data_IF_904297030257
#
_entry.id   IF_904297030257
#
_cell.length_a   1.000
_cell.length_b   1.000
_cell.length_c   1.000
_cell.angle_alpha   90.00
_cell.angle_beta   90.00
_cell.angle_gamma   90.00
#
_symmetry.space_group_name_H-M   'P 1'
#
loop_
_entity.id
_entity.type
_entity.pdbx_description
1 polymer ?
#
# COMPACT_ATOMS: atom_id res chain seq x y z
N UNK A 1 6.88 -0.43 8.31
CA UNK A 1 7.80 -1.20 9.08
C UNK A 1 8.84 -2.17 7.88
N UNK A 2 8.90 -2.67 7.95
CA UNK A 2 9.94 -3.63 6.51
C UNK A 2 8.84 -3.99 5.40
N UNK A 3 9.32 -3.98 4.28
CA UNK A 3 8.18 -4.17 2.83
C UNK A 3 7.99 -6.30 2.81
N UNK A 4 8.58 -6.95 3.78
CA UNK A 4 8.26 -8.54 3.92
C UNK A 4 7.01 -8.24 4.86
N UNK A 5 7.05 -7.84 5.19
CA UNK A 5 5.61 -7.54 6.72
C UNK A 5 4.41 -7.13 5.91
N UNK A 6 4.68 -5.82 5.24
CA UNK A 6 3.38 -5.76 4.07
C UNK A 6 3.18 -6.80 3.37
N UNK A 7 4.15 -7.33 2.58
CA UNK A 7 3.76 -8.57 1.38
C UNK A 7 2.94 -9.36 2.64
N UNK A 8 3.77 -9.78 3.31
CA UNK A 8 2.74 -10.72 3.83
C UNK A 8 1.68 -10.78 4.10
N UNK A 9 0.86 -9.37 5.04
CA UNK A 9 -0.04 -9.10 5.25
C UNK A 9 -1.27 -8.66 4.09
N UNK A 10 -0.52 -8.22 2.64
CA UNK A 10 -1.36 -8.63 1.49
C UNK A 10 -1.61 -9.91 1.41
N UNK A 11 -0.60 -10.81 1.64
CA UNK A 11 -0.50 -12.33 1.40
C UNK A 11 -1.83 -13.28 1.99
N UNK A 12 -1.62 -12.34 3.70
CA UNK A 12 -2.45 -13.06 4.31
C UNK A 12 -4.36 -12.80 3.60
N UNK A 13 -4.59 -11.71 3.77
CA UNK A 13 -5.46 -10.85 3.46
C UNK A 13 -6.06 -11.32 1.96
N UNK A 14 -5.30 -11.76 0.93
CA UNK A 14 -5.90 -12.58 -0.39
C UNK A 14 -6.31 -14.00 0.30
N UNK A 15 -5.82 -14.67 1.09
CA UNK A 15 -5.71 -16.13 1.72
C UNK A 15 -7.38 -16.12 2.53
N UNK A 16 -7.17 -15.06 3.79
CA UNK A 16 -8.58 -15.16 3.82
C UNK A 16 -10.00 -14.70 3.25
N UNK A 17 -10.20 -14.69 1.66
CA UNK A 17 -10.84 -14.55 0.50
C UNK A 17 -10.80 -13.39 -0.15
N UNK A 18 -10.19 -12.56 -0.21
CA UNK A 18 -10.33 -11.37 -0.95
C UNK A 18 -9.64 -11.33 -2.37
N UNK A 19 -8.61 -12.70 -2.09
CA UNK A 19 -8.51 -13.89 -3.67
C UNK A 19 -9.56 -13.75 -4.21
N UNK A 20 -10.69 -13.61 -3.91
CA UNK A 20 -12.10 -14.45 -4.86
C UNK A 20 -12.52 -13.24 -5.71
N UNK A 21 -11.92 -11.97 -4.99
CA UNK A 21 -12.89 -10.54 -5.81
C UNK A 21 -12.59 -10.23 -7.07
N UNK A 22 -11.60 -11.26 -7.43
CA UNK A 22 -10.98 -10.92 -9.16
C UNK A 22 -10.02 -11.86 -9.28
N UNK A 23 -9.78 -12.70 -10.46
CA UNK A 23 -8.34 -13.29 -11.08
C UNK A 23 -7.62 -11.98 -10.73
N UNK A 24 -6.47 -12.27 -10.35
CA UNK A 24 -5.40 -11.10 -9.91
C UNK A 24 -5.54 -10.62 -8.86
N UNK A 25 -6.15 -10.93 -7.78
CA UNK A 25 -7.21 -10.07 -6.76
C UNK A 25 -5.96 -10.08 -5.60
N UNK A 26 -4.97 -11.06 -5.21
CA UNK A 26 -4.04 -11.73 -4.69
C UNK A 26 -2.65 -10.95 -4.89
N UNK A 27 -2.13 -10.97 -6.52
CA UNK A 27 -1.33 -9.83 -6.56
C UNK A 27 -1.33 -8.72 -6.50
N UNK A 28 -3.14 -8.12 -6.46
CA UNK A 28 -3.19 -6.81 -6.79
C UNK A 28 -3.16 -6.05 -5.14
N UNK A 29 -3.54 -7.40 -4.19
CA UNK A 29 -3.15 -7.09 -2.61
C UNK A 29 -1.63 -6.52 -2.17
N UNK A 30 -0.85 -7.60 -2.84
CA UNK A 30 0.99 -7.87 -2.29
C UNK A 30 1.18 -6.00 -3.11
N UNK A 31 1.03 -5.99 -3.86
CA UNK A 31 1.61 -5.26 -4.59
C UNK A 31 1.16 -3.48 -4.56
N UNK A 32 -0.24 -3.88 -4.42
CA UNK A 32 -0.69 -2.38 -3.49
C UNK A 32 -0.07 -2.01 -2.38
N UNK A 33 -0.10 -3.13 -1.34
CA UNK A 33 0.27 -2.98 -0.31
C UNK A 33 1.87 -3.23 0.67
N UNK A 34 2.44 -2.86 -0.76
CA UNK A 34 4.23 -2.26 -0.91
C UNK A 34 4.52 -0.81 -1.59
N UNK A 35 3.15 -0.53 -2.71
CA UNK A 35 3.45 0.60 -3.49
C UNK A 35 3.40 2.12 -2.48
N UNK A 36 3.09 2.18 -1.00
CA UNK A 36 3.59 3.19 -0.42
C UNK A 36 4.68 3.55 -0.23
N UNK A 37 5.28 2.45 0.03
CA UNK A 37 6.95 2.79 0.36
C UNK A 37 7.93 2.58 -0.70
N UNK A 38 6.91 2.64 -1.80
CA UNK A 38 8.34 3.18 -3.21
C UNK A 38 9.04 4.90 -3.37
N UNK A 39 8.12 5.37 -2.79
CA UNK A 39 9.26 6.92 -2.44
C UNK A 39 10.23 6.92 -1.70
N UNK A 40 10.23 6.28 -0.86
CA UNK A 40 11.70 6.18 0.20
C UNK A 40 12.84 5.23 -0.80
N UNK A 41 12.40 5.01 -1.98
CA UNK A 41 13.68 4.45 -3.25
C UNK A 41 13.95 5.64 -4.26
N UNK A 42 12.88 6.49 -4.29
CA UNK A 42 12.81 7.86 -5.46
C UNK A 42 13.54 8.75 -4.21
N UNK A 43 12.77 8.88 -3.19
CA UNK A 43 13.67 9.95 -2.31
C UNK A 43 15.44 10.31 -1.82
N UNK A 44 15.77 8.98 -1.55
CA UNK A 44 17.09 8.54 -1.34
C UNK A 44 17.86 8.98 -2.75
N UNK A 45 18.10 8.98 -3.42
CA UNK A 45 18.75 9.52 -4.93
C UNK A 45 18.66 11.03 -4.79
N UNK A 46 17.67 11.46 -4.53
CA UNK A 46 17.21 13.01 -4.71
C UNK A 46 17.81 13.65 -3.90
N UNK A 47 18.60 13.44 -2.45
CA UNK A 47 19.17 13.83 -1.34
C UNK A 47 17.93 14.41 -0.32
N UNK A 48 16.92 13.89 -0.27
CA UNK A 48 15.78 14.51 0.22
C UNK A 48 16.16 13.44 1.40
N UNK A 49 15.57 13.83 2.65
CA UNK A 49 15.49 13.14 3.61
C UNK A 49 14.14 11.79 3.73
N UNK A 50 14.12 10.37 3.84
CA UNK A 50 13.76 9.72 3.54
C UNK A 50 12.73 10.01 4.66
N UNK A 51 12.66 10.28 6.03
CA UNK A 51 11.34 10.20 6.96
C UNK A 51 11.11 11.29 6.70
N UNK A 52 11.34 12.61 5.80
CA UNK A 52 10.68 13.83 5.91
C UNK A 52 9.66 13.35 4.45
N UNK A 53 9.92 12.83 3.80
CA UNK A 53 9.10 12.29 1.98
C UNK A 53 8.24 11.20 2.26
N UNK A 54 9.03 10.19 3.46
CA UNK A 54 8.46 8.79 3.61
C UNK A 54 7.31 9.22 4.79
N UNK A 55 6.07 8.74 4.76
CA UNK A 55 4.97 9.01 5.32
C UNK A 55 3.85 10.16 5.01
N UNK A 56 4.66 11.53 4.29
CA UNK A 56 3.90 12.58 3.69
C UNK A 56 2.72 12.53 2.74
N UNK A 57 2.83 12.70 1.50
CA UNK A 57 1.25 12.40 0.34
C UNK A 57 1.15 10.89 0.27
N UNK A 58 1.93 10.05 0.38
CA UNK A 58 1.86 8.75 0.25
C UNK A 58 1.31 7.65 1.04
N UNK A 59 1.19 8.27 2.35
CA UNK A 59 0.30 7.66 3.26
C UNK A 59 -0.58 8.40 4.12
N UNK A 60 -0.60 9.80 3.63
CA UNK A 60 -1.78 10.64 3.42
C UNK A 60 -2.80 10.26 2.67
N UNK A 61 -4.24 11.51 3.29
CA UNK A 61 -5.71 10.94 1.98
C UNK A 61 -5.08 10.97 0.49
N UNK A 62 -4.13 12.00 0.16
CA UNK A 62 -3.99 12.05 -1.28
C UNK A 62 -3.23 10.32 -2.19
N UNK A 63 -2.63 10.01 -1.02
CA UNK A 63 -1.83 8.45 -1.17
C UNK A 63 -2.81 8.01 -0.84
N UNK A 64 -3.41 7.88 -0.61
CA UNK A 64 -4.71 7.04 -0.18
C UNK A 64 -5.45 6.50 -1.00
N UNK A 65 -5.75 7.43 -1.56
CA UNK A 65 -6.50 7.98 -2.91
C UNK A 65 -5.95 6.95 -4.39
N UNK A 66 -4.57 8.44 -4.44
CA UNK A 66 -3.68 7.91 -5.85
C UNK A 66 -3.18 6.45 -5.74
N UNK A 67 -2.85 6.18 -4.70
CA UNK A 67 -2.03 4.65 -5.16
C UNK A 67 -2.93 3.54 -5.10
N UNK A 68 -4.24 3.19 -4.74
CA UNK A 68 -5.08 2.06 -5.13
C UNK A 68 -5.40 2.33 -6.59
N UNK A 69 -5.09 3.70 -7.54
CA UNK A 69 -5.20 3.63 -8.18
C UNK A 69 -4.68 3.42 -9.70
N UNK A 70 -2.93 4.02 -8.94
CA UNK A 70 -1.79 3.19 -9.49
C UNK A 70 -1.84 1.34 -9.94
N UNK A 71 -2.14 1.55 -8.61
CA UNK A 71 -1.94 -0.61 -7.83
C UNK A 71 -2.71 -0.79 -9.57
N UNK A 72 -4.25 -0.67 -9.67
CA UNK A 72 -5.20 -1.23 -10.29
C UNK A 72 -4.32 -0.88 -11.49
N UNK A 73 -4.15 0.33 -12.15
CA UNK A 73 -3.28 0.82 -13.84
C UNK A 73 -2.80 -0.49 -14.06
N UNK A 74 -1.29 -0.90 -13.27
CA UNK A 74 -0.24 -1.78 -13.23
C UNK A 74 -0.81 -3.07 -13.25
N UNK A 75 -1.99 -3.26 -12.48
CA UNK A 75 -2.43 -4.84 -12.90
C UNK A 75 -3.52 -5.33 -14.15
N UNK A 76 -4.11 -4.05 -14.27
CA UNK A 76 -4.95 -3.80 -15.64
C UNK A 76 -3.95 -3.97 -16.86
N UNK A 77 -2.91 -3.18 -16.76
CA UNK A 77 -1.74 -2.99 -17.83
C UNK A 77 -1.12 -4.64 -18.35
N UNK A 78 -0.93 -5.38 -16.65
CA UNK A 78 -0.51 -6.95 -16.68
C UNK A 78 -1.51 -7.69 -17.21
N UNK A 79 -2.62 -7.25 -17.07
CA UNK A 79 -3.90 -8.41 -17.63
C UNK A 79 -3.65 -8.19 -19.33
N UNK A 80 -3.28 -6.68 -19.73
CA UNK A 80 -3.31 -6.43 -20.93
C UNK A 80 -2.65 -7.22 -21.73
N UNK A 81 -1.16 -7.26 -21.30
CA UNK A 81 -0.26 -8.00 -21.69
C UNK A 81 0.23 -9.43 -21.81
N UNK A 82 -0.19 -9.73 -20.57
CA UNK A 82 -0.76 -11.63 -20.61
C UNK A 82 -1.53 -11.71 -19.77
N UNK A 83 -2.42 -11.31 -20.72
CA UNK A 83 -3.54 -12.09 -20.16
C UNK A 83 -3.90 -13.65 -19.21
N UNK A 84 -4.63 -13.89 -18.40
CA UNK A 84 -4.76 -15.10 -17.16
C UNK A 84 -5.51 -16.52 -17.70
N UNK A 85 -5.69 -17.24 -17.87
CA UNK A 85 -6.70 -18.55 -17.80
C UNK A 85 -7.02 -18.63 -16.80
N UNK A 86 -7.33 -18.09 -15.95
CA UNK A 86 -8.26 -17.47 -14.74
C UNK A 86 -9.84 -17.18 -15.16
N UNK A 87 -9.88 -16.38 -16.51
CA UNK A 87 -11.26 -15.89 -16.97
C UNK A 87 -10.55 -14.48 -17.08
N UNK A 88 -11.66 -13.54 -17.31
CA UNK A 88 -12.02 -11.90 -17.32
C UNK A 88 -11.87 -11.34 -15.81
N UNK A 89 -10.61 -10.59 -15.34
CA UNK A 89 -10.36 -9.87 -14.47
C UNK A 89 -11.87 -8.86 -14.19
N UNK A 90 -12.14 -8.83 -13.27
CA UNK A 90 -13.49 -7.78 -12.83
C UNK A 90 -12.43 -6.56 -12.14
N UNK A 91 -12.95 -5.38 -12.74
CA UNK A 91 -12.63 -4.33 -12.53
C UNK A 91 -12.54 -3.29 -11.52
N UNK A 92 -13.94 -3.55 -10.67
CA UNK A 92 -14.09 -3.70 -9.36
C UNK A 92 -13.51 -4.30 -8.27
N UNK A 93 -13.18 -5.44 -8.57
CA UNK A 93 -12.22 -6.71 -7.59
C UNK A 93 -10.93 -6.11 -7.36
N UNK A 94 -10.74 -5.93 -8.63
CA UNK A 94 -9.05 -5.37 -8.18
C UNK A 94 -9.09 -4.26 -7.88
N UNK A 95 -9.70 -3.01 -7.86
CA UNK A 95 -9.98 -1.59 -7.03
C UNK A 95 -10.03 -1.99 -5.54
N UNK A 96 -11.02 -2.80 -5.32
CA UNK A 96 -11.82 -2.68 -4.03
C UNK A 96 -9.96 -3.68 -3.67
N UNK A 97 -9.39 -4.79 -4.18
CA UNK A 97 -8.24 -5.42 -3.19
C UNK A 97 -6.99 -4.11 -3.64
N UNK A 98 -6.92 -3.98 -4.23
CA UNK A 98 -5.85 -2.91 -4.33
C UNK A 98 -6.04 -1.38 -3.09
N UNK A 99 -7.80 -0.97 -2.90
CA UNK A 99 -7.75 -0.03 -1.75
C UNK A 99 -7.24 -1.06 -0.28
N UNK A 100 -7.80 -1.87 -0.37
CA UNK A 100 -7.60 -3.20 0.82
C UNK A 100 -6.23 -3.26 1.62
N UNK A 101 -5.49 -3.17 0.19
CA UNK A 101 -3.85 -3.46 0.37
C UNK A 101 -3.26 -2.54 0.43
N UNK A 102 -3.49 -0.87 -0.16
CA UNK A 102 -2.77 -0.13 0.08
C UNK A 102 -2.94 0.96 1.63
N UNK A 103 -4.78 0.54 2.32
CA UNK A 103 -5.12 0.72 3.55
C UNK A 103 -4.60 -0.43 4.84
N UNK A 104 -3.71 -1.35 4.12
CA UNK A 104 -3.47 -2.26 5.27
C UNK A 104 -2.03 -1.70 5.61
N UNK A 105 -1.50 -0.62 4.87
CA UNK A 105 -0.02 -0.40 4.98
C UNK A 105 0.02 0.45 5.79
N UNK A 106 -0.50 1.58 5.58
CA UNK A 106 -0.63 3.02 7.08
C UNK A 106 -1.24 2.23 8.49
N UNK A 107 -2.42 1.38 8.17
CA UNK A 107 -3.03 1.00 9.35
C UNK A 107 -1.65 0.52 10.16
N UNK A 108 -1.21 -0.33 9.77
CA UNK A 108 0.25 -0.93 10.50
C UNK A 108 1.40 -0.04 11.05
N UNK A 109 1.00 1.09 9.84
CA UNK A 109 2.62 2.15 10.18
C UNK A 109 2.15 2.67 11.78
N UNK A 110 0.74 3.03 11.23
CA UNK A 110 0.22 4.00 12.35
C UNK A 110 0.06 2.96 14.09
N UNK A 111 -0.05 1.30 13.82
CA UNK A 111 0.12 0.68 15.20
C UNK A 111 1.53 0.89 15.44
N UNK A 112 2.39 1.58 14.74
CA UNK A 112 3.98 1.66 15.63
C UNK A 112 4.49 2.91 16.04
N UNK A 113 5.33 3.15 16.74
CA UNK A 113 5.69 3.63 17.72
C UNK A 113 5.99 5.17 16.93
N UNK A 114 6.37 4.97 15.12
CA UNK A 114 6.83 6.19 14.49
C UNK A 114 5.54 7.28 13.81
N UNK A 115 4.32 6.86 13.91
CA UNK A 115 2.80 7.42 13.72
C UNK A 115 2.90 8.00 12.64
N UNK A 116 1.94 8.33 11.70
CA UNK A 116 1.83 8.61 10.50
C UNK A 116 1.02 9.92 9.79
N UNK A 117 1.20 10.61 9.07
CA UNK A 117 0.60 11.82 8.67
C UNK A 117 -0.95 11.70 7.93
N UNK A 118 -1.83 11.51 8.24
CA UNK A 118 -2.80 11.05 7.60
C UNK A 118 -3.39 11.81 7.05
N UNK A 119 -3.39 13.10 7.66
CA UNK A 119 -4.43 14.07 6.97
C UNK A 119 -3.28 15.22 5.81
N UNK A 120 -2.39 14.48 5.18
CA UNK A 120 -1.81 15.16 4.48
C UNK A 120 -2.71 15.16 2.88
N UNK A 121 -2.47 16.63 2.22
CA UNK A 121 -2.03 17.42 2.46
C UNK A 121 -2.61 18.94 3.39
N UNK A 122 -3.85 18.35 3.87
CA UNK A 122 -4.70 19.54 4.22
C UNK A 122 -3.87 19.77 6.48
N UNK A 123 -3.29 18.42 6.55
CA UNK A 123 -2.44 19.38 7.88
C UNK A 123 -1.29 18.53 8.02
N UNK A 124 0.02 18.94 8.61
CA UNK A 124 1.33 18.26 8.38
C UNK A 124 0.99 17.70 9.27
N UNK A 125 0.16 17.13 10.84
CA UNK A 125 0.18 16.62 11.66
C UNK A 125 0.11 15.09 11.92
N UNK A 126 1.41 14.90 12.71
CA UNK A 126 1.70 13.58 12.99
C UNK A 126 0.63 12.85 13.86
N UNK A 127 0.26 11.43 13.87
CA UNK A 127 -0.72 11.13 14.68
C UNK A 127 0.30 9.89 14.55
N UNK A 128 0.11 9.21 16.34
CA UNK A 128 0.82 8.02 16.60
C UNK A 128 -0.27 6.96 17.23
N UNK A 129 -0.41 5.72 17.22
CA UNK A 129 -1.05 4.96 17.33
C UNK A 129 -0.83 4.53 19.01
N UNK A 130 0.74 4.97 19.16
CA UNK A 130 1.96 4.26 20.45
C UNK A 130 1.29 2.44 21.50
N UNK A 131 0.44 2.06 20.15
CA UNK A 131 0.40 0.56 20.96
C UNK A 131 1.06 -0.39 20.48
N UNK A 132 2.29 -0.28 19.57
CA UNK A 132 3.41 -1.15 19.57
C UNK A 132 5.42 -0.57 19.56
N UNK A 133 5.99 -0.77 20.87
CA UNK A 133 7.42 -0.44 20.25
C UNK A 133 7.99 -0.81 19.64
N UNK A 134 8.46 -0.44 18.84
CA UNK A 134 9.35 -0.81 18.27
C UNK A 134 11.21 -0.96 18.48
N UNK A 135 11.76 -2.05 19.41
CA UNK A 135 13.16 -2.17 19.55
C UNK A 135 13.64 -2.07 18.43
N UNK A 136 14.61 -1.17 17.81
CA UNK A 136 15.59 -0.47 16.80
C UNK A 136 16.60 -0.48 17.70
N UNK A 137 17.69 -1.13 17.03
CA UNK A 137 19.01 -1.33 17.59
C UNK A 137 19.97 -0.33 16.79
#
# INVERSE_FOLDING_TARGET
MDNLTHSLVGAVLGRIGLKRLSPRAMPALIIAANLPDIDSWIARPLGLSPRTVHRGFTHGLGGLVTIPLLAFAIIWAWEKLRPGEEGPIRPAGILLASFLGVLSHPALDFLNTYGVRLLEPFSHRWFYGDTLFIVDR
#
